data_IF_741894422974
#
_entry.id   IF_741894422974
#
_cell.length_a   1.000
_cell.length_b   1.000
_cell.length_c   1.000
_cell.angle_alpha   90.00
_cell.angle_beta   90.00
_cell.angle_gamma   90.00
#
_symmetry.space_group_name_H-M   'P 1'
#
loop_
_entity.id
_entity.type
_entity.pdbx_description
1 polymer ?
#
# COMPACT_ATOMS: atom_id res chain seq x y z
N UNK A 1 -6.21 13.52 -4.83
CA UNK A 1 -6.53 12.45 -4.13
C UNK A 1 -5.60 11.21 -4.18
N UNK A 2 -5.86 10.53 -4.97
CA UNK A 2 -4.76 9.59 -5.43
C UNK A 2 -3.36 9.37 -4.48
N UNK A 3 -2.38 10.78 -5.35
CA UNK A 3 -1.42 11.17 -4.70
C UNK A 3 -1.56 11.15 -3.19
N UNK A 4 -2.26 12.12 -2.83
CA UNK A 4 -2.27 12.17 -1.32
C UNK A 4 -2.62 10.97 -0.12
N UNK A 5 -3.14 9.60 -0.87
CA UNK A 5 -3.49 8.48 -0.22
C UNK A 5 -1.92 7.80 0.02
N UNK A 6 -0.84 8.01 -1.45
CA UNK A 6 0.20 7.60 -1.21
C UNK A 6 1.44 8.01 -0.05
N UNK A 7 1.18 9.57 1.09
CA UNK A 7 1.63 9.51 1.75
C UNK A 7 1.16 9.56 2.94
N UNK A 8 0.46 8.83 3.18
CA UNK A 8 -0.16 7.81 3.83
C UNK A 8 0.63 6.65 4.03
N UNK A 9 0.71 5.93 2.20
CA UNK A 9 1.09 4.50 2.62
C UNK A 9 2.44 4.49 2.96
N UNK A 10 3.71 5.39 2.75
CA UNK A 10 4.73 5.75 2.92
C UNK A 10 4.95 5.75 3.94
N UNK A 11 3.76 7.42 5.22
CA UNK A 11 4.31 7.04 6.30
C UNK A 11 3.82 5.42 7.03
N UNK A 12 3.00 5.42 6.44
CA UNK A 12 2.71 3.39 7.35
C UNK A 12 4.08 2.66 7.11
N UNK A 13 4.45 2.94 5.88
CA UNK A 13 5.71 1.75 5.40
C UNK A 13 7.08 2.44 6.09
N UNK A 14 7.30 3.58 6.41
CA UNK A 14 8.35 4.21 7.51
C UNK A 14 8.18 3.69 8.90
N UNK A 15 6.39 3.69 9.60
CA UNK A 15 6.15 3.37 10.85
C UNK A 15 6.29 1.73 10.83
N UNK A 16 6.11 0.91 9.90
CA UNK A 16 6.33 -0.35 9.82
C UNK A 16 8.39 -0.55 9.56
N UNK A 17 9.06 -0.11 9.29
CA UNK A 17 10.52 -0.11 9.51
C UNK A 17 11.19 0.29 10.47
N UNK A 18 10.72 1.41 11.38
CA UNK A 18 11.01 2.59 12.62
C UNK A 18 10.75 1.07 13.83
N UNK A 19 9.48 0.39 13.39
CA UNK A 19 8.78 -0.66 14.46
C UNK A 19 10.11 -1.94 14.57
N UNK A 20 10.12 -2.28 13.50
CA UNK A 20 11.06 -3.54 13.61
C UNK A 20 12.26 -3.07 13.91
N UNK A 21 13.42 -1.95 13.61
CA UNK A 21 14.46 -1.50 14.30
C UNK A 21 14.16 -1.14 15.52
N UNK A 22 13.11 -0.68 16.30
CA UNK A 22 13.09 -0.68 17.36
C UNK A 22 13.06 -1.53 18.23
N UNK A 23 11.94 -2.57 17.49
CA UNK A 23 12.25 -3.97 18.34
C UNK A 23 13.61 -4.68 18.67
N UNK A 24 14.24 -4.59 17.73
CA UNK A 24 15.77 -5.11 17.36
C UNK A 24 16.64 -4.66 18.70
N UNK A 25 16.26 -3.15 18.89
CA UNK A 25 17.46 -2.68 19.84
C UNK A 25 17.06 -2.52 21.24
N UNK A 26 15.58 -2.16 21.38
CA UNK A 26 14.84 -2.25 22.70
C UNK A 26 14.03 -3.70 22.87
N UNK A 27 13.22 -4.41 22.03
CA UNK A 27 12.41 -5.15 22.39
C UNK A 27 10.90 -4.53 22.61
N UNK A 28 10.15 -5.49 23.08
CA UNK A 28 8.43 -4.91 22.88
C UNK A 28 8.33 -4.45 24.54
N UNK A 29 7.67 -2.97 24.02
CA UNK A 29 7.18 -2.16 24.25
C UNK A 29 5.33 -1.56 24.39
N UNK A 30 4.66 -0.92 25.19
CA UNK A 30 3.83 -0.45 24.86
C UNK A 30 3.94 0.91 23.16
N UNK A 31 4.44 1.14 22.94
CA UNK A 31 4.89 1.83 21.42
C UNK A 31 4.95 0.94 20.33
N UNK A 32 5.52 -0.26 20.41
CA UNK A 32 5.52 -1.03 19.50
C UNK A 32 4.16 -1.55 19.20
N UNK A 33 3.69 -1.99 20.86
CA UNK A 33 2.26 -2.65 20.30
C UNK A 33 1.24 -1.80 19.64
N UNK A 34 1.20 -0.65 19.98
CA UNK A 34 0.51 0.65 19.11
C UNK A 34 1.04 0.89 17.70
N UNK A 35 2.22 1.00 16.88
CA UNK A 35 3.25 0.71 15.92
C UNK A 35 2.33 -0.42 14.97
N UNK A 36 2.34 -1.52 15.77
CA UNK A 36 1.80 -2.38 15.29
C UNK A 36 0.43 -2.48 14.93
N UNK A 37 -0.40 -2.42 15.80
CA UNK A 37 -1.75 -1.76 15.36
C UNK A 37 -2.05 -1.00 14.65
N UNK A 38 -1.28 0.25 14.36
CA UNK A 38 -1.73 1.16 13.46
C UNK A 38 -1.05 0.92 11.73
N UNK A 39 -0.09 -0.12 11.67
CA UNK A 39 0.35 -0.56 10.74
C UNK A 39 -1.12 -1.64 9.87
N UNK A 40 -1.17 -2.17 10.81
CA UNK A 40 -2.10 -3.41 10.74
C UNK A 40 -3.40 -2.73 10.27
N UNK A 41 -4.08 -1.68 10.78
CA UNK A 41 -5.53 -0.77 10.21
C UNK A 41 -5.20 -0.06 9.02
N UNK A 42 -3.84 0.28 8.61
CA UNK A 42 -3.75 0.72 7.35
C UNK A 42 -3.53 -0.30 6.65
N UNK A 43 -2.66 -1.23 6.25
CA UNK A 43 -3.13 -2.16 5.53
C UNK A 43 -4.03 -3.15 5.66
N UNK A 44 -4.84 -3.48 6.15
CA UNK A 44 -6.01 -3.96 6.45
C UNK A 44 -7.23 -3.03 5.58
N UNK A 45 -7.27 -1.95 6.16
CA UNK A 45 -8.73 -1.14 5.57
C UNK A 45 -7.70 -0.34 4.25
N UNK A 46 -7.16 0.16 4.67
CA UNK A 46 -6.86 1.99 3.70
C UNK A 46 -6.33 1.12 2.06
N UNK A 47 -5.56 0.55 2.42
CA UNK A 47 -4.26 0.14 1.37
C UNK A 47 -5.58 -0.69 0.19
N UNK A 48 -6.04 -1.72 0.49
CA UNK A 48 -7.17 -2.36 0.17
C UNK A 48 -8.07 -1.10 -1.12
N UNK A 49 -8.47 -0.33 -0.26
CA UNK A 49 -9.62 0.10 -0.58
C UNK A 49 -8.62 1.57 -1.79
N UNK A 50 -7.81 1.66 -1.83
CA UNK A 50 -6.58 2.63 -2.64
C UNK A 50 -6.02 1.81 -4.16
N UNK A 51 -5.60 0.42 -3.81
CA UNK A 51 -5.81 -0.37 -5.17
C UNK A 51 -7.02 -0.37 -5.75
N UNK A 52 -8.30 -0.66 -4.96
CA UNK A 52 -9.64 -1.16 -5.60
C UNK A 52 -9.69 0.65 -6.58
N UNK A 53 -9.71 1.35 -5.47
CA UNK A 53 -9.96 2.98 -7.06
C UNK A 53 -8.93 2.95 -8.49
N UNK A 54 -7.97 2.77 -8.25
CA UNK A 54 -6.61 2.25 -9.11
C UNK A 54 -7.40 1.65 -9.74
N UNK A 55 -7.80 -0.36 -10.03
CA UNK A 55 -8.46 -0.88 -10.61
C UNK A 55 -9.82 -0.66 -11.20
N UNK A 56 -10.20 -0.09 -10.24
CA UNK A 56 -11.98 0.57 -11.26
C UNK A 56 -11.46 2.08 -11.76
N UNK A 57 -11.04 2.53 -11.50
CA UNK A 57 -11.02 4.00 -12.03
C UNK A 57 -9.67 4.65 -12.84
N UNK A 58 -8.60 3.98 -12.51
CA UNK A 58 -7.44 4.32 -13.64
C UNK A 58 -6.66 3.31 -14.26
N UNK A 59 -6.75 1.95 -13.79
CA UNK A 59 -6.08 1.01 -14.96
C UNK A 59 -7.39 0.67 -16.23
N UNK A 60 -8.39 1.00 -15.87
CA UNK A 60 -9.16 0.31 -17.35
C UNK A 60 -9.36 1.87 -18.57
N UNK A 61 -9.04 2.79 -17.92
CA UNK A 61 -8.95 3.76 -19.02
C UNK A 61 -7.58 4.26 -19.95
N UNK A 62 -6.76 3.70 -18.90
CA UNK A 62 -5.67 3.43 -19.88
C UNK A 62 -5.59 2.06 -20.33
N UNK A 63 -5.82 1.10 -20.44
CA UNK A 63 -5.85 -0.12 -20.81
C UNK A 63 -6.64 -0.06 -22.18
N UNK A 64 -8.15 1.00 -21.97
CA UNK A 64 -8.90 1.06 -23.13
C UNK A 64 -7.98 2.06 -24.39
N UNK A 65 -7.18 2.52 -24.02
CA UNK A 65 -6.26 3.66 -25.25
C UNK A 65 -5.65 2.81 -25.90
N UNK A 66 -5.35 1.53 -25.44
CA UNK A 66 -4.61 0.85 -26.78
C UNK A 66 -2.41 1.18 -26.76
N UNK A 67 -2.17 1.91 -25.91
CA UNK A 67 -0.71 2.11 -25.73
C UNK A 67 0.08 1.26 -25.73
N UNK A 68 0.85 0.55 -26.35
CA UNK A 68 1.34 -1.07 -25.67
C UNK A 68 2.46 -0.59 -24.59
N UNK A 69 3.44 0.14 -24.01
CA UNK A 69 4.40 0.47 -23.07
C UNK A 69 3.60 0.88 -22.11
N UNK A 70 2.34 1.42 -22.30
CA UNK A 70 1.33 2.16 -20.95
C UNK A 70 0.49 0.91 -20.27
N UNK A 71 0.32 -0.46 -21.23
CA UNK A 71 -0.60 -1.31 -20.85
C UNK A 71 0.19 -2.36 -19.84
N UNK A 72 1.96 -2.47 -20.31
CA UNK A 72 2.89 -3.25 -20.03
C UNK A 72 2.92 -2.77 -18.49
N UNK A 73 3.34 -1.43 -18.48
CA UNK A 73 3.09 -0.73 -17.13
C UNK A 73 1.47 -0.93 -15.94
N UNK A 74 0.62 -0.86 -16.82
CA UNK A 74 -0.45 -1.33 -15.63
C UNK A 74 -0.72 -2.64 -15.20
N UNK A 75 -0.23 -3.36 -16.32
CA UNK A 75 -0.33 -4.81 -15.80
C UNK A 75 0.50 -5.33 -15.19
N UNK A 76 2.03 -4.73 -15.03
CA UNK A 76 2.70 -4.92 -13.92
C UNK A 76 2.68 -4.58 -12.55
N UNK A 77 1.58 -3.53 -12.51
CA UNK A 77 0.90 -2.05 -11.09
C UNK A 77 0.29 -3.43 -10.58
N UNK A 78 -0.99 -4.28 -11.37
CA UNK A 78 -1.68 -5.09 -10.88
C UNK A 78 -0.78 -5.91 -10.57
N UNK A 79 0.25 -6.84 -10.82
CA UNK A 79 1.23 -7.85 -10.53
C UNK A 79 1.51 -7.68 -9.01
N UNK A 80 1.72 -6.16 -8.86
CA UNK A 80 2.35 -5.37 -7.96
C UNK A 80 1.20 -5.42 -6.79
N UNK A 81 -0.01 -5.52 -7.16
CA UNK A 81 -1.36 -5.21 -6.19
C UNK A 81 -1.32 -6.66 -5.48
N UNK A 82 -1.31 -8.11 -6.35
CA UNK A 82 -0.86 -9.21 -5.83
C UNK A 82 0.01 -9.78 -5.15
N UNK A 83 1.18 -9.40 -5.39
CA UNK A 83 2.37 -9.13 -4.70
C UNK A 83 2.64 -8.75 -2.89
N UNK A 84 2.03 -7.42 -3.47
CA UNK A 84 1.63 -6.86 -2.39
C UNK A 84 0.72 -7.21 -0.61
N UNK A 85 -0.39 -8.22 -1.86
CA UNK A 85 -1.69 -8.63 -0.87
C UNK A 85 -0.51 -9.98 -0.35
N UNK A 86 -0.19 -10.97 -1.64
CA UNK A 86 1.08 -11.88 -0.59
C UNK A 86 1.59 -11.59 0.71
N UNK A 87 2.56 -10.66 0.24
CA UNK A 87 4.25 -10.45 1.19
C UNK A 87 3.10 -9.87 2.62
N UNK A 88 1.89 -9.53 2.14
CA UNK A 88 0.92 -8.74 3.33
C UNK A 88 0.38 -9.59 4.21
N UNK A 89 0.13 -10.51 3.87
CA UNK A 89 -0.34 -11.83 4.72
C UNK A 89 0.78 -12.33 5.89
N UNK A 90 1.76 -12.55 4.91
CA UNK A 90 3.15 -12.55 6.09
C UNK A 90 3.52 -11.84 7.34
N UNK A 91 3.47 -10.49 6.26
CA UNK A 91 3.93 -9.47 7.73
C UNK A 91 3.46 -9.27 8.55
N UNK A 92 1.80 -9.52 8.33
CA UNK A 92 0.46 -9.24 8.78
C UNK A 92 0.34 -10.01 10.02
N UNK A 93 1.09 -11.35 10.21
CA UNK A 93 1.19 -12.54 10.98
C UNK A 93 2.04 -12.09 12.25
N UNK A 94 3.22 -11.35 11.68
CA UNK A 94 3.95 -11.00 12.77
C UNK A 94 3.76 -9.88 13.26
N UNK A 95 2.70 -8.69 12.46
CA UNK A 95 2.45 -7.78 13.73
C UNK A 95 0.91 -7.91 14.57
N UNK A 96 0.48 -8.99 14.34
CA UNK A 96 -0.62 -9.80 14.91
C UNK A 96 0.17 -10.18 16.04
N UNK A 97 0.89 -10.58 16.10
CA UNK A 97 2.07 -11.41 17.51
C UNK A 97 2.42 -10.20 18.43
N UNK A 98 3.19 -9.26 17.48
CA UNK A 98 3.83 -8.19 17.67
C UNK A 98 3.14 -7.17 18.77
N UNK A 99 1.14 -7.06 18.35
CA UNK A 99 0.58 -6.08 19.04
C UNK A 99 0.44 -7.05 20.58
N UNK A 100 0.49 -8.23 20.82
CA UNK A 100 -0.03 -9.10 22.00
C UNK A 100 1.22 -8.90 23.46
N UNK A 101 0.57 -8.37 24.26
CA UNK A 101 1.15 -8.18 25.62
C UNK A 101 2.00 -8.91 25.77
N UNK A 102 1.66 -10.53 25.86
CA UNK A 102 2.68 -11.35 25.87
C UNK A 102 3.77 -11.46 25.21
N UNK A 103 4.03 -11.00 23.77
CA UNK A 103 5.14 -11.15 23.03
C UNK A 103 6.23 -10.20 23.13
N UNK A 104 7.15 -11.63 23.49
CA UNK A 104 8.83 -10.42 24.11
C UNK A 104 9.72 -11.46 22.65
N UNK A 105 9.30 -11.72 21.58
CA UNK A 105 10.20 -12.63 20.66
C UNK A 105 10.97 -11.66 20.04
N UNK A 106 12.67 -11.89 19.57
CA UNK A 106 13.28 -10.95 18.66
C UNK A 106 12.61 -10.67 17.18
N UNK A 107 12.62 -9.94 16.17
CA UNK A 107 12.42 -10.07 14.92
C UNK A 107 13.24 -10.96 14.38
N UNK A 108 12.28 -12.09 13.97
CA UNK A 108 12.75 -13.02 12.87
C UNK A 108 13.50 -12.58 11.81
N UNK A 109 15.10 -13.07 11.25
CA UNK A 109 15.64 -12.84 9.96
C UNK A 109 14.70 -12.87 8.49
N UNK A 110 14.32 -14.13 8.48
CA UNK A 110 12.73 -14.09 7.05
C UNK A 110 11.79 -13.30 7.46
N UNK A 111 11.20 -12.74 8.97
CA UNK A 111 10.18 -12.17 8.78
C UNK A 111 11.03 -10.21 8.55
N UNK A 112 11.97 -9.74 8.73
CA UNK A 112 12.77 -8.85 8.55
C UNK A 112 13.12 -8.21 7.31
N UNK A 113 13.01 -9.61 6.34
CA UNK A 113 13.38 -10.03 4.99
C UNK A 113 12.18 -9.93 4.25
N UNK A 114 10.94 -10.20 5.06
CA UNK A 114 9.38 -10.24 3.97
C UNK A 114 9.31 -8.62 4.01
N UNK A 115 9.81 -7.80 5.35
CA UNK A 115 9.21 -6.53 5.45
C UNK A 115 9.53 -5.97 4.18
N UNK A 116 11.25 -6.00 4.15
CA UNK A 116 12.13 -5.42 3.56
C UNK A 116 11.37 -5.52 2.37
N UNK A 117 10.93 -6.84 1.36
CA UNK A 117 11.14 -7.33 0.48
C UNK A 117 9.45 -6.07 -0.13
N UNK A 118 8.16 -6.30 1.10
CA UNK A 118 7.16 -5.61 1.16
C UNK A 118 7.34 -4.00 0.51
N UNK A 119 8.22 -3.82 1.39
CA UNK A 119 8.87 -1.68 1.29
C UNK A 119 9.13 -1.72 -0.04
N UNK A 120 9.67 -2.80 -0.90
CA UNK A 120 10.47 -2.92 -1.84
C UNK A 120 9.59 -2.49 -3.06
N UNK A 121 8.33 -3.63 -2.72
CA UNK A 121 7.46 -3.69 -3.83
C UNK A 121 6.43 -2.28 -4.04
N UNK A 122 6.37 -1.44 -3.08
CA UNK A 122 5.50 -0.34 -2.96
C UNK A 122 6.24 0.96 -2.90
N UNK A 123 7.78 1.07 -3.12
CA UNK A 123 8.69 2.25 -3.77
C UNK A 123 8.29 1.83 -4.67
N UNK A 124 8.81 1.27 -5.51
CA UNK A 124 8.82 0.84 -7.18
C UNK A 124 7.06 0.98 -8.18
N UNK A 125 6.28 0.43 -7.01
CA UNK A 125 4.93 0.58 -7.41
C UNK A 125 4.76 2.20 -7.47
N UNK A 126 4.60 2.87 -6.51
CA UNK A 126 4.53 4.52 -6.09
C UNK A 126 5.17 5.34 -7.45
N UNK A 127 6.40 4.78 -7.60
CA UNK A 127 7.38 5.82 -8.35
C UNK A 127 6.67 5.76 -9.77
N UNK A 128 5.81 4.75 -10.23
CA UNK A 128 5.86 3.95 -11.81
C UNK A 128 3.88 4.99 -11.31
N UNK A 129 3.23 4.61 -10.52
CA UNK A 129 2.16 5.43 -10.76
C UNK A 129 2.00 6.85 -10.33
N UNK A 130 2.77 7.60 -9.77
CA UNK A 130 3.31 8.83 -9.42
C UNK A 130 3.95 9.83 -11.33
N UNK A 131 4.66 8.92 -11.32
CA UNK A 131 5.27 9.46 -12.41
C UNK A 131 4.64 9.15 -14.26
N UNK A 132 3.94 8.29 -14.26
CA UNK A 132 3.50 7.38 -15.41
C UNK A 132 2.22 7.52 -15.31
N UNK A 133 1.74 6.75 -14.75
CA UNK A 133 0.12 6.05 -14.61
C UNK A 133 -0.69 7.44 -14.47
N UNK A 134 -0.85 8.13 -13.16
CA UNK A 134 -1.41 9.09 -12.91
C UNK A 134 -1.64 10.14 -14.01
N UNK A 135 -0.46 10.72 -13.81
CA UNK A 135 -0.34 11.91 -15.56
C UNK A 135 -1.09 11.27 -16.72
N UNK A 136 -1.09 9.81 -17.24
CA UNK A 136 -1.87 9.37 -18.34
C UNK A 136 -3.19 9.01 -17.82
N UNK A 137 -3.16 8.96 -17.15
CA UNK A 137 -4.66 8.55 -16.70
C UNK A 137 -5.98 10.07 -16.24
N UNK A 138 -4.96 11.38 -15.72
CA UNK A 138 -5.31 12.55 -16.18
C UNK A 138 -5.08 13.09 -16.72
N UNK A 139 -4.60 12.76 -18.52
CA UNK A 139 -4.84 13.32 -19.71
C UNK A 139 -5.94 12.73 -20.41
N UNK A 140 -6.58 11.80 -19.99
CA UNK A 140 -6.94 10.56 -20.51
C UNK A 140 -8.75 11.43 -19.89
N UNK A 141 -8.94 11.87 -18.71
CA UNK A 141 -10.31 11.73 -18.23
C UNK A 141 -10.48 13.21 -18.54
N UNK A 142 -12.03 13.45 -18.76
CA UNK A 142 -12.67 14.88 -18.72
C UNK A 142 -12.88 15.05 -17.09
N UNK A 143 -12.82 16.35 -16.98
CA UNK A 143 -13.78 16.90 -15.80
C UNK A 143 -14.72 16.13 -14.75
N UNK A 144 -15.84 15.89 -15.72
CA UNK A 144 -17.06 15.29 -15.14
C UNK A 144 -16.80 13.62 -14.90
N UNK A 145 -15.86 13.19 -15.64
CA UNK A 145 -15.27 11.66 -14.85
C UNK A 145 -14.62 11.85 -14.23
N UNK A 146 -13.60 12.70 -14.03
CA UNK A 146 -12.68 13.37 -12.24
C UNK A 146 -13.64 13.20 -11.99
N UNK A 147 -14.45 13.90 -11.56
CA UNK A 147 -15.65 14.16 -10.26
C UNK A 147 -16.09 12.97 -9.85
N UNK A 148 -16.87 12.33 -11.03
CA UNK A 148 -17.98 11.25 -10.78
C UNK A 148 -16.86 9.87 -10.16
N UNK A 149 -15.66 10.04 -10.47
CA UNK A 149 -14.22 8.98 -9.81
C UNK A 149 -14.26 9.64 -8.14
N UNK A 150 -13.89 10.64 -8.36
CA UNK A 150 -14.00 11.22 -7.02
C UNK A 150 -14.88 10.71 -5.89
N UNK A 151 -16.13 10.90 -6.22
CA UNK A 151 -17.43 10.61 -5.52
C UNK A 151 -17.41 9.24 -5.14
N UNK A 152 -17.67 8.45 -6.12
CA UNK A 152 -17.51 7.09 -6.06
C UNK A 152 -16.32 6.77 -4.75
N UNK A 153 -15.07 7.26 -5.10
CA UNK A 153 -14.06 7.01 -4.38
C UNK A 153 -14.38 7.48 -2.68
N UNK A 154 -15.09 8.49 -2.66
CA UNK A 154 -15.65 9.25 -0.80
C UNK A 154 -16.12 8.15 -0.60
N UNK A 155 -17.07 7.54 -1.49
CA UNK A 155 -18.41 6.96 -1.17
C UNK A 155 -18.04 5.45 -0.37
N UNK A 156 -17.27 4.90 -0.87
CA UNK A 156 -16.33 3.40 -0.74
C UNK A 156 -15.78 3.89 0.62
N UNK A 157 -15.03 5.42 1.17
CA UNK A 157 -14.79 5.50 2.88
C UNK A 157 -15.50 5.56 3.74
N UNK A 158 -16.79 5.84 3.52
CA UNK A 158 -17.99 5.78 4.41
C UNK A 158 -18.63 4.54 4.36
N UNK A 159 -18.59 3.68 3.83
CA UNK A 159 -19.45 2.55 3.67
C UNK A 159 -18.54 1.56 4.97
#
# INVERSE_FOLDING_TARGET
>A
MLEACHERVQRSLDLLGRLVDYIADKGHDAQTRSAAADVLRYFDLAAPLHHQDEEQHVFPLLLAQGDAPLRAIVQRLQADHRQMETRWAVVREALLRWREPACQEPVPADIRTAIAQFRSVYAGHIEAEEGLVFPAARAAMSEATQAAMGAEMQARRRA
#
